data_IF_344192507593
#
_entry.id   IF_344192507593
#
_cell.length_a   1.000
_cell.length_b   1.000
_cell.length_c   1.000
_cell.angle_alpha   90.00
_cell.angle_beta   90.00
_cell.angle_gamma   90.00
#
_symmetry.space_group_name_H-M   'P 1'
#
loop_
_entity.id
_entity.type
_entity.pdbx_description
1 polymer ?
#
# COMPACT_ATOMS: atom_id res chain seq x y z
N UNK A 1 -53.33 -8.47 -10.92
CA UNK A 1 -51.63 -8.49 -10.88
C UNK A 1 -51.28 -9.23 -12.29
N UNK A 2 -50.81 -8.86 -13.04
CA UNK A 2 -50.28 -9.46 -14.31
C UNK A 2 -48.92 -8.82 -14.18
N UNK A 3 -48.02 -10.21 -14.44
CA UNK A 3 -46.89 -10.21 -14.51
C UNK A 3 -46.35 -10.55 -16.31
N UNK A 4 -45.52 -9.03 -16.52
CA UNK A 4 -45.34 -8.80 -17.75
C UNK A 4 -43.68 -9.20 -17.46
N UNK A 5 -43.86 -10.22 -18.64
CA UNK A 5 -42.51 -11.32 -19.39
C UNK A 5 -41.69 -10.04 -20.19
N UNK A 6 -40.47 -10.22 -19.50
CA UNK A 6 -39.78 -9.13 -20.51
C UNK A 6 -38.86 -10.61 -21.12
N UNK A 7 -39.20 -10.85 -22.58
CA UNK A 7 -38.42 -12.16 -23.66
C UNK A 7 -38.21 -11.22 -24.82
N UNK A 8 -37.12 -9.97 -24.25
CA UNK A 8 -36.40 -9.26 -25.14
C UNK A 8 -35.54 -10.63 -26.16
N UNK A 9 -36.41 -11.41 -27.58
CA UNK A 9 -35.32 -12.51 -28.18
C UNK A 9 -34.38 -12.00 -28.67
N UNK A 10 -33.08 -11.57 -28.04
CA UNK A 10 -31.80 -11.58 -28.80
C UNK A 10 -31.64 -12.52 -30.21
N UNK A 11 -32.12 -11.46 -31.31
CA UNK A 11 -31.66 -12.14 -32.71
C UNK A 11 -29.83 -12.42 -32.27
N UNK A 12 -29.85 -13.19 -32.72
CA UNK A 12 -28.45 -14.11 -32.96
C UNK A 12 -28.53 -14.34 -34.28
N UNK A 13 -27.65 -13.11 -35.10
CA UNK A 13 -27.85 -13.91 -36.68
C UNK A 13 -26.07 -14.59 -36.46
N UNK A 14 -26.55 -15.51 -37.29
CA UNK A 14 -25.47 -16.32 -37.43
C UNK A 14 -24.69 -15.77 -38.45
N UNK A 15 -23.39 -15.29 -38.68
CA UNK A 15 -22.86 -14.90 -39.82
C UNK A 15 -21.55 -16.10 -39.73
N UNK A 16 -21.17 -15.71 -40.92
CA UNK A 16 -20.26 -17.17 -41.70
C UNK A 16 -18.57 -15.60 -41.73
N UNK A 17 -18.01 -16.38 -40.99
CA UNK A 17 -16.81 -15.26 -40.68
C UNK A 17 -15.32 -16.22 -41.38
N UNK A 18 -14.28 -15.79 -42.25
CA UNK A 18 -13.25 -16.28 -42.40
C UNK A 18 -12.44 -16.33 -40.87
N UNK A 19 -11.77 -17.93 -40.99
CA UNK A 19 -10.96 -18.24 -40.29
C UNK A 19 -9.49 -16.74 -40.07
N UNK A 20 -9.53 -16.02 -40.64
CA UNK A 20 -8.86 -15.18 -40.66
C UNK A 20 -8.94 -13.74 -40.15
N UNK A 21 -10.20 -13.78 -40.70
CA UNK A 21 -11.00 -12.41 -39.74
C UNK A 21 -11.11 -12.74 -37.63
N UNK A 22 -11.86 -14.05 -38.30
CA UNK A 22 -12.04 -14.19 -36.56
C UNK A 22 -10.80 -14.15 -36.15
N UNK A 23 -9.37 -14.90 -36.18
CA UNK A 23 -7.90 -14.29 -35.51
C UNK A 23 -8.12 -13.30 -35.48
N UNK A 24 -7.88 -12.02 -36.32
CA UNK A 24 -7.41 -10.82 -36.11
C UNK A 24 -8.48 -10.05 -35.39
N UNK A 25 -9.88 -10.35 -35.47
CA UNK A 25 -11.01 -9.98 -34.12
C UNK A 25 -10.70 -10.28 -32.73
N UNK A 26 -9.81 -11.51 -32.72
CA UNK A 26 -9.26 -12.12 -31.37
C UNK A 26 -8.12 -11.18 -31.12
N UNK A 27 -7.35 -11.12 -32.35
CA UNK A 27 -5.65 -10.78 -31.72
C UNK A 27 -6.22 -9.26 -31.16
N UNK A 28 -7.12 -8.23 -32.03
CA UNK A 28 -7.57 -6.97 -31.43
C UNK A 28 -8.39 -6.61 -30.33
N UNK A 29 -9.24 -7.83 -29.95
CA UNK A 29 -9.95 -7.95 -28.72
C UNK A 29 -8.67 -8.28 -27.49
N UNK A 30 -7.95 -8.76 -27.70
CA UNK A 30 -7.09 -9.19 -27.05
C UNK A 30 -5.25 -8.05 -26.35
N UNK A 31 -5.47 -7.83 -27.51
CA UNK A 31 -4.22 -6.30 -27.60
C UNK A 31 -4.94 -5.53 -27.15
N UNK A 32 -6.49 -5.01 -27.31
CA UNK A 32 -6.82 -3.82 -26.41
C UNK A 32 -7.59 -4.18 -25.08
N UNK A 33 -7.56 -5.24 -24.72
CA UNK A 33 -8.07 -5.95 -23.58
C UNK A 33 -6.58 -6.21 -22.46
N UNK A 34 -5.50 -6.09 -23.03
CA UNK A 34 -4.12 -6.29 -22.53
C UNK A 34 -3.85 -5.11 -21.98
N UNK A 35 -3.82 -4.09 -23.10
CA UNK A 35 -3.09 -2.58 -22.82
C UNK A 35 -4.08 -1.76 -21.90
N UNK A 36 -5.36 -2.46 -21.45
CA UNK A 36 -5.71 -1.95 -20.17
C UNK A 36 -5.78 -2.38 -19.20
N UNK A 37 -5.67 -3.53 -19.08
CA UNK A 37 -4.66 -4.51 -17.79
C UNK A 37 -3.37 -4.11 -17.75
N UNK A 38 -2.54 -3.76 -18.21
CA UNK A 38 -1.21 -3.35 -17.89
C UNK A 38 -1.32 -1.79 -17.70
N UNK A 39 -2.10 -0.98 -18.13
CA UNK A 39 -2.09 0.83 -17.54
C UNK A 39 -2.87 0.54 -16.62
N UNK A 40 -3.69 -0.59 -15.94
CA UNK A 40 -4.37 -0.47 -14.67
C UNK A 40 -3.47 -0.73 -13.38
N UNK A 41 -2.67 -1.84 -14.09
CA UNK A 41 -1.31 -2.21 -12.82
C UNK A 41 -0.81 -1.53 -13.06
N UNK A 42 -0.03 -0.87 -13.72
CA UNK A 42 1.12 0.08 -13.51
C UNK A 42 0.56 1.70 -12.92
N UNK A 43 -0.77 2.01 -12.73
CA UNK A 43 -1.39 2.99 -12.24
C UNK A 43 -1.31 2.65 -10.94
N UNK A 44 -2.05 1.34 -10.24
CA UNK A 44 -2.17 0.56 -9.07
C UNK A 44 -0.61 0.61 -8.24
N UNK A 45 0.80 0.05 -8.86
CA UNK A 45 1.80 0.03 -8.61
C UNK A 45 2.66 1.37 -8.46
N UNK A 46 2.14 2.23 -9.15
CA UNK A 46 2.64 3.69 -9.16
C UNK A 46 2.39 4.26 -7.43
N UNK A 47 0.50 4.50 -7.55
CA UNK A 47 -0.28 4.71 -6.20
C UNK A 47 0.65 3.82 -5.10
N UNK A 48 0.86 2.61 -5.14
CA UNK A 48 1.11 2.36 -4.22
C UNK A 48 2.85 2.04 -4.20
N UNK A 49 3.88 2.77 -5.08
CA UNK A 49 4.86 2.97 -4.72
C UNK A 49 5.27 4.43 -3.98
N UNK A 50 4.25 5.80 -4.45
CA UNK A 50 4.62 7.27 -3.48
C UNK A 50 3.99 6.58 -2.13
N UNK A 51 2.70 5.59 -2.06
CA UNK A 51 2.04 5.49 -0.36
C UNK A 51 3.33 4.79 0.27
N UNK A 52 4.53 3.44 -0.20
CA UNK A 52 5.40 3.60 0.06
C UNK A 52 6.42 4.28 0.91
N UNK A 53 6.46 5.77 0.12
CA UNK A 53 7.47 6.89 0.60
C UNK A 53 7.01 7.52 1.63
N UNK A 54 5.94 7.73 1.89
CA UNK A 54 4.78 8.64 2.46
C UNK A 54 4.36 8.14 4.12
N UNK A 55 4.13 6.85 3.92
CA UNK A 55 4.01 5.82 5.18
C UNK A 55 4.50 5.02 4.91
N UNK A 56 4.41 4.55 6.32
CA UNK A 56 4.95 3.14 7.42
C UNK A 56 3.94 2.40 7.77
N UNK A 57 4.10 1.20 7.72
CA UNK A 57 3.43 0.74 8.61
C UNK A 57 3.93 -0.18 9.41
N UNK A 58 3.15 -0.64 10.70
CA UNK A 58 3.92 -1.30 11.90
C UNK A 58 4.62 -1.90 11.63
N UNK A 59 5.22 -2.91 11.12
CA UNK A 59 6.72 -3.52 10.64
C UNK A 59 7.81 -2.72 10.84
N UNK A 60 7.49 -1.65 9.98
CA UNK A 60 8.51 -0.55 9.45
C UNK A 60 9.11 0.11 10.63
N UNK A 61 7.43 0.49 11.29
CA UNK A 61 7.50 1.67 12.14
C UNK A 61 8.14 0.78 13.26
N UNK A 62 8.14 -0.38 13.75
CA UNK A 62 9.17 -0.91 14.76
C UNK A 62 10.48 -1.46 14.31
N UNK A 63 10.55 -1.22 12.87
CA UNK A 63 12.16 -1.65 13.03
C UNK A 63 12.96 0.12 13.04
N UNK A 64 12.33 1.05 12.36
CA UNK A 64 12.75 2.00 12.74
C UNK A 64 12.87 3.32 14.04
N UNK A 65 12.07 2.48 15.09
CA UNK A 65 11.83 3.21 16.23
C UNK A 65 12.96 1.49 17.12
N UNK A 66 12.47 0.60 16.93
CA UNK A 66 13.36 -0.60 17.89
C UNK A 66 12.32 -0.76 18.69
N UNK A 67 11.35 0.05 18.76
CA UNK A 67 10.12 -0.51 19.44
C UNK A 67 9.49 -1.61 19.35
N UNK A 68 9.28 -2.61 20.55
CA UNK A 68 8.14 -3.79 20.46
C UNK A 68 6.85 -3.14 19.99
N UNK A 69 6.57 -4.13 19.35
CA UNK A 69 4.65 -3.76 18.91
C UNK A 69 3.46 -3.07 19.95
N UNK A 70 3.50 -3.97 21.79
CA UNK A 70 2.85 -3.30 22.56
C UNK A 70 3.31 -2.29 23.02
N UNK A 71 4.64 -1.89 22.71
CA UNK A 71 5.28 -0.11 23.57
C UNK A 71 4.60 0.83 22.22
N UNK A 72 4.24 0.55 21.07
CA UNK A 72 4.09 1.56 19.99
C UNK A 72 2.37 1.45 19.70
N UNK A 73 1.81 0.16 19.98
CA UNK A 73 0.06 0.41 20.94
C UNK A 73 0.15 1.51 21.59
N UNK A 74 1.03 1.50 22.49
CA UNK A 74 0.43 2.21 24.13
C UNK A 74 0.85 3.55 23.65
N UNK A 75 2.23 3.38 23.09
CA UNK A 75 2.17 5.17 22.53
C UNK A 75 1.11 5.71 21.10
N UNK A 76 0.85 4.14 20.91
CA UNK A 76 -0.90 5.19 19.77
C UNK A 76 -2.08 5.23 20.58
N UNK A 77 -1.72 4.67 21.90
CA UNK A 77 -3.38 4.78 22.84
C UNK A 77 -2.98 6.43 23.56
N UNK A 78 -2.00 6.40 23.67
CA UNK A 78 -1.66 7.66 24.71
C UNK A 78 -1.28 9.14 24.10
N UNK A 79 -1.62 8.84 22.47
CA UNK A 79 -1.89 10.41 21.48
C UNK A 79 -0.03 10.24 21.00
N UNK A 80 0.42 9.65 21.72
CA UNK A 80 2.17 10.41 21.03
C UNK A 80 2.44 9.92 19.02
N UNK A 81 2.10 8.63 18.99
CA UNK A 81 1.78 8.16 17.73
C UNK A 81 0.67 8.27 17.24
N UNK A 82 0.38 8.91 16.06
CA UNK A 82 -1.02 9.33 15.19
C UNK A 82 -0.90 8.26 14.23
N UNK A 83 -2.16 7.15 13.93
CA UNK A 83 -2.48 5.81 13.40
C UNK A 83 -3.21 6.63 12.44
N UNK A 84 -2.62 6.18 11.08
CA UNK A 84 -4.27 6.53 10.09
C UNK A 84 -4.56 4.79 9.48
N UNK A 85 -5.80 5.13 9.22
CA UNK A 85 -6.45 3.62 8.77
C UNK A 85 -5.93 3.46 7.53
N UNK A 86 -5.58 2.82 6.31
CA UNK A 86 -5.59 2.51 5.08
C UNK A 86 -7.06 2.81 4.52
N UNK A 87 -7.96 3.42 3.10
CA UNK A 87 -8.95 3.67 2.85
C UNK A 87 -9.53 2.17 2.55
N UNK A 88 -8.49 1.24 2.12
CA UNK A 88 -9.15 0.01 1.62
C UNK A 88 -8.87 -1.21 2.31
N UNK A 89 -8.22 -0.75 3.75
CA UNK A 89 -7.76 -2.22 4.88
C UNK A 89 -7.56 -1.71 6.08
N UNK A 90 -7.68 -2.48 6.80
CA UNK A 90 -8.30 -2.50 8.25
C UNK A 90 -6.95 -2.41 8.83
N UNK A 91 -5.32 -2.06 7.93
CA UNK A 91 -4.48 -1.85 8.21
C UNK A 91 -4.10 -0.30 8.80
N UNK A 92 -3.33 0.02 9.85
CA UNK A 92 -2.71 1.12 10.36
C UNK A 92 -1.44 1.56 9.73
N UNK A 93 -1.49 2.50 9.01
CA UNK A 93 -0.01 2.86 8.87
C UNK A 93 0.45 4.34 9.33
N UNK A 94 1.32 4.81 9.71
CA UNK A 94 1.76 6.06 10.05
C UNK A 94 2.35 6.39 9.01
N UNK A 95 2.77 8.57 9.22
CA UNK A 95 3.06 9.28 8.30
C UNK A 95 4.32 9.13 8.79
N UNK A 96 5.34 9.21 7.64
CA UNK A 96 6.77 8.81 7.97
C UNK A 96 7.78 10.11 8.43
N UNK A 97 7.42 11.04 7.90
CA UNK A 97 8.08 12.38 7.93
C UNK A 97 7.22 13.07 9.64
N UNK A 98 6.25 12.53 10.47
CA UNK A 98 5.94 12.57 11.65
C UNK A 98 6.68 11.75 12.60
N UNK A 99 6.96 10.82 12.01
CA UNK A 99 7.56 9.67 12.84
C UNK A 99 9.37 10.19 12.99
N UNK A 100 9.77 10.73 11.45
CA UNK A 100 11.12 11.21 11.90
C UNK A 100 11.55 12.16 12.77
N UNK A 101 10.46 13.21 12.73
CA UNK A 101 10.69 14.07 13.59
C UNK A 101 10.13 14.00 15.43
N UNK A 102 9.59 13.10 15.61
CA UNK A 102 9.21 12.40 16.90
C UNK A 102 10.77 11.82 17.34
N UNK A 103 11.43 11.10 16.60
CA UNK A 103 12.55 10.34 16.80
C UNK A 103 13.70 11.71 17.08
N UNK A 104 13.73 12.79 16.43
CA UNK A 104 14.63 13.84 16.43
C UNK A 104 14.64 14.39 17.49
N UNK A 105 13.35 14.80 17.81
CA UNK A 105 13.05 15.56 19.07
C UNK A 105 12.78 14.75 20.27
N UNK A 106 13.64 13.73 20.01
CA UNK A 106 13.43 12.59 21.14
C UNK A 106 11.96 11.35 22.13
N UNK A 107 11.03 12.21 21.10
CA UNK A 107 9.98 11.46 21.82
C UNK A 107 9.80 10.33 21.32
N UNK A 108 10.18 9.86 20.38
CA UNK A 108 10.47 8.36 20.11
C UNK A 108 12.03 7.79 20.54
N UNK A 109 12.24 7.90 21.37
CA UNK A 109 13.47 6.81 21.84
C UNK A 109 13.31 5.80 22.59
N UNK A 110 13.60 5.04 21.98
CA UNK A 110 13.60 3.57 22.42
C UNK A 110 14.81 4.29 23.75
N UNK A 111 14.59 4.12 25.27
CA UNK A 111 15.28 3.69 26.09
C UNK A 111 16.61 2.64 25.88
N UNK A 112 17.57 3.22 24.75
CA UNK A 112 18.84 2.52 24.34
C UNK A 112 19.28 2.00 26.03
N UNK A 113 19.42 0.62 25.84
CA UNK A 113 20.20 0.21 27.10
C UNK A 113 21.91 0.51 26.62
N UNK A 114 22.42 0.59 27.34
CA UNK A 114 24.39 0.62 27.56
C UNK A 114 24.55 -0.31 26.59
N UNK A 115 23.89 -1.08 25.86
CA UNK A 115 24.76 -2.44 25.30
C UNK A 115 24.28 -1.56 23.47
N UNK A 116 22.60 -1.45 23.46
CA UNK A 116 22.50 -0.76 22.38
C UNK A 116 23.45 0.38 21.20
N UNK A 117 23.52 1.86 22.37
CA UNK A 117 24.19 2.87 22.17
C UNK A 117 25.58 2.22 21.73
N UNK A 118 26.38 1.34 22.75
CA UNK A 118 27.43 1.08 21.69
C UNK A 118 27.26 0.79 20.43
N UNK A 119 26.62 -0.55 19.73
CA UNK A 119 26.22 -1.31 18.93
C UNK A 119 26.12 0.19 17.64
N UNK A 120 25.37 1.08 17.82
CA UNK A 120 25.03 1.93 16.78
C UNK A 120 25.79 2.99 16.88
N UNK A 121 27.18 3.37 17.50
CA UNK A 121 28.19 4.21 17.52
C UNK A 121 27.63 5.19 18.11
N UNK A 122 27.27 5.64 18.35
CA UNK A 122 26.29 7.29 19.05
C UNK A 122 26.97 6.83 20.67
N UNK A 123 28.44 7.59 20.82
CA UNK A 123 29.05 7.72 22.03
C UNK A 123 30.15 7.64 21.79
N UNK A 124 31.40 7.51 20.41
CA UNK A 124 32.45 8.29 20.90
C UNK A 124 32.44 9.85 20.74
N UNK A 125 32.56 10.70 22.25
CA UNK A 125 32.95 11.98 22.36
C UNK A 125 34.31 11.42 21.49
N UNK A 126 34.53 11.51 20.32
CA UNK A 126 35.82 12.02 20.32
C UNK A 126 36.11 13.44 20.64
N UNK A 127 37.05 13.82 21.51
CA UNK A 127 37.22 14.89 22.31
C UNK A 127 38.08 16.81 21.37
N UNK A 128 36.95 17.46 21.23
CA UNK A 128 37.95 18.43 20.90
C UNK A 128 37.13 19.67 21.83
#
# INVERSE_FOLDING_TARGET
MEEKKLSDRVKVEVVTISLDDLIRIIEDVVDKTMEKWYDKERRNAREEQLEKEAYLTMQELMDLTGYCRSSLISKIKDGTINAYKKPNSNRLIFRKQEIIEKINNGILRKSFSKADREKIGWGKEDSV
#
